data_IF_207816996163
#
_entry.id   IF_207816996163
#
_cell.length_a   1.000
_cell.length_b   1.000
_cell.length_c   1.000
_cell.angle_alpha   90.00
_cell.angle_beta   90.00
_cell.angle_gamma   90.00
#
_symmetry.space_group_name_H-M   'P 1'
#
loop_
_entity.id
_entity.type
_entity.pdbx_description
1 polymer ?
#
# COMPACT_ATOMS: atom_id res chain seq x y z
N UNK A 1 -10.92 -10.37 -17.08
CA UNK A 1 -11.62 -10.77 -16.22
C UNK A 1 -10.64 -11.49 -15.30
N UNK A 2 -11.38 -11.23 -14.12
CA UNK A 2 -11.31 -11.98 -12.54
C UNK A 2 -12.31 -12.40 -12.37
N UNK A 3 -12.41 -13.94 -11.67
CA UNK A 3 -12.86 -14.38 -11.08
C UNK A 3 -12.20 -15.13 -9.61
N UNK A 4 -13.06 -15.55 -8.23
CA UNK A 4 -12.36 -15.62 -7.52
C UNK A 4 -13.42 -16.63 -6.48
N UNK A 5 -13.14 -17.58 -5.90
CA UNK A 5 -13.98 -18.57 -4.98
C UNK A 5 -13.29 -18.53 -3.38
N UNK A 6 -13.53 -18.55 -2.07
CA UNK A 6 -12.76 -19.11 -1.05
C UNK A 6 -13.58 -19.14 0.01
N UNK A 7 -12.76 -20.20 0.74
CA UNK A 7 -13.59 -20.53 2.40
C UNK A 7 -12.57 -20.07 3.37
N UNK A 8 -12.83 -19.63 4.20
CA UNK A 8 -12.51 -19.15 5.57
C UNK A 8 -13.27 -19.39 7.10
N UNK A 9 -12.61 -19.38 7.93
CA UNK A 9 -12.79 -19.54 9.12
C UNK A 9 -11.88 -18.69 10.04
N UNK A 10 -13.07 -19.14 10.98
CA UNK A 10 -12.33 -18.33 12.47
C UNK A 10 -12.81 -18.81 13.74
N UNK A 11 -12.25 -18.73 14.42
CA UNK A 11 -12.01 -19.21 15.70
C UNK A 11 -11.48 -18.56 17.17
N UNK A 12 -12.31 -18.51 17.92
CA UNK A 12 -12.21 -17.12 19.06
C UNK A 12 -12.36 -17.41 20.42
N UNK A 13 -11.30 -17.51 21.30
CA UNK A 13 -11.52 -18.19 23.11
C UNK A 13 -11.19 -16.41 23.23
N UNK A 14 -12.22 -15.82 24.31
CA UNK A 14 -11.91 -15.14 25.09
C UNK A 14 -12.45 -15.45 26.74
N UNK A 15 -11.50 -15.19 27.74
CA UNK A 15 -12.15 -15.03 29.27
C UNK A 15 -11.80 -13.90 30.03
N UNK A 16 -11.63 -14.07 31.07
CA UNK A 16 -11.25 -12.48 31.50
C UNK A 16 -10.03 -11.78 31.24
N UNK A 17 -8.82 -12.67 31.55
CA UNK A 17 -7.53 -11.99 31.71
C UNK A 17 -6.71 -12.89 30.16
N UNK A 18 -7.25 -13.65 29.51
CA UNK A 18 -6.47 -14.16 28.60
C UNK A 18 -8.13 -14.44 27.11
N UNK A 19 -7.30 -13.76 25.77
CA UNK A 19 -8.30 -14.01 24.71
C UNK A 19 -7.11 -14.97 23.50
N UNK A 20 -7.91 -15.39 22.39
CA UNK A 20 -6.68 -16.48 21.69
C UNK A 20 -7.69 -16.09 20.39
N UNK A 21 -7.27 -16.06 19.23
CA UNK A 21 -7.56 -16.19 17.98
C UNK A 21 -6.94 -17.01 16.96
N UNK A 22 -7.90 -17.90 16.32
CA UNK A 22 -7.30 -18.39 15.16
C UNK A 22 -8.05 -17.71 13.22
N UNK A 23 -7.56 -17.28 12.77
CA UNK A 23 -7.99 -17.01 11.40
C UNK A 23 -7.38 -18.10 10.08
N UNK A 24 -8.47 -18.57 9.53
CA UNK A 24 -7.45 -19.73 8.24
C UNK A 24 -8.77 -19.30 7.21
N UNK A 25 -8.11 -19.36 6.00
CA UNK A 25 -8.51 -19.63 4.46
C UNK A 25 -8.04 -20.23 3.96
N UNK A 26 -8.35 -20.26 2.31
CA UNK A 26 -7.64 -20.83 1.34
C UNK A 26 -8.95 -20.36 0.14
N UNK A 27 -8.29 -19.97 -1.14
CA UNK A 27 -8.52 -18.77 -2.16
C UNK A 27 -8.50 -19.52 -3.54
N UNK A 28 -9.33 -19.83 -4.24
CA UNK A 28 -8.95 -20.37 -5.83
C UNK A 28 -9.18 -18.63 -6.76
N UNK A 29 -8.14 -18.15 -7.70
CA UNK A 29 -8.49 -16.88 -8.33
C UNK A 29 -8.16 -17.65 -9.46
N UNK A 30 -9.03 -16.66 -10.73
CA UNK A 30 -8.90 -17.27 -11.92
C UNK A 30 -8.56 -16.18 -12.66
N UNK A 31 -7.85 -15.66 -13.29
CA UNK A 31 -7.72 -15.31 -14.85
C UNK A 31 -8.01 -14.97 -15.92
N UNK A 32 -8.34 -14.25 -16.57
CA UNK A 32 -8.81 -14.55 -18.20
C UNK A 32 -8.39 -12.91 -18.80
N UNK A 33 -7.60 -12.45 -19.82
CA UNK A 33 -7.65 -11.24 -20.61
C UNK A 33 -8.39 -11.68 -21.11
N UNK A 34 -9.21 -10.18 -22.29
CA UNK A 34 -9.58 -10.39 -23.27
C UNK A 34 -9.48 -8.92 -24.19
N UNK A 35 -8.45 -9.10 -25.68
CA UNK A 35 -7.99 -8.10 -25.99
C UNK A 35 -9.02 -7.76 -27.08
N UNK A 36 -9.57 -7.10 -27.16
CA UNK A 36 -10.97 -6.32 -28.29
C UNK A 36 -9.53 -5.53 -29.82
N UNK A 37 -8.65 -4.94 -29.03
CA UNK A 37 -7.68 -5.05 -30.30
C UNK A 37 -6.39 -5.67 -30.84
N UNK A 38 -6.23 -6.68 -30.16
CA UNK A 38 -5.45 -7.72 -30.74
C UNK A 38 -5.66 -7.81 -32.77
N UNK A 39 -6.72 -7.94 -32.59
CA UNK A 39 -7.44 -8.54 -34.35
C UNK A 39 -7.09 -7.58 -35.09
N UNK A 40 -7.09 -5.63 -34.83
CA UNK A 40 -7.01 -4.62 -35.55
C UNK A 40 -5.46 -5.11 -36.00
N UNK A 41 -4.66 -4.70 -34.90
CA UNK A 41 -2.96 -4.93 -35.07
C UNK A 41 -2.86 -5.91 -35.79
N UNK A 42 -3.27 -7.36 -35.55
CA UNK A 42 -3.06 -8.86 -36.75
C UNK A 42 -3.11 -8.63 -37.99
N UNK A 43 -4.86 -7.62 -38.01
CA UNK A 43 -5.20 -7.25 -39.90
C UNK A 43 -4.16 -6.24 -40.12
N UNK A 44 -3.83 -5.86 -39.65
CA UNK A 44 -3.02 -4.50 -39.66
C UNK A 44 -1.27 -5.18 -39.78
N UNK A 45 -0.81 -6.12 -39.25
CA UNK A 45 0.63 -6.69 -39.79
C UNK A 45 0.13 -8.03 -40.63
N UNK A 46 -0.73 -8.31 -41.44
CA UNK A 46 -0.83 -9.28 -42.52
C UNK A 46 -0.62 -8.57 -43.83
N UNK A 47 -0.13 -7.34 -43.54
CA UNK A 47 0.32 -6.82 -44.85
C UNK A 47 0.01 -5.69 -45.45
N UNK A 48 -1.36 -5.36 -44.88
CA UNK A 48 -1.89 -4.04 -45.60
C UNK A 48 -1.91 -2.48 -44.92
N UNK A 49 -1.37 -2.61 -43.82
CA UNK A 49 -1.50 -1.07 -43.12
C UNK A 49 -0.90 -1.36 -41.52
N UNK A 50 0.21 -0.43 -41.32
CA UNK A 50 0.34 0.03 -40.13
C UNK A 50 -0.28 0.78 -39.18
N UNK A 51 -1.39 1.10 -39.60
CA UNK A 51 -2.05 2.18 -39.12
C UNK A 51 -3.78 2.16 -38.64
N UNK A 52 -4.43 1.93 -37.81
CA UNK A 52 -5.68 2.25 -38.38
C UNK A 52 -6.31 3.40 -39.14
N UNK A 53 -6.81 2.64 -40.28
CA UNK A 53 -7.74 3.78 -41.20
C UNK A 53 -8.83 4.06 -41.17
N UNK A 54 -9.50 4.41 -39.79
CA UNK A 54 -11.26 4.52 -39.63
C UNK A 54 -11.99 3.69 -40.14
N UNK A 55 -11.69 2.50 -40.60
CA UNK A 55 -12.75 1.53 -41.06
C UNK A 55 -13.70 0.96 -40.18
N UNK A 56 -14.63 0.77 -40.26
CA UNK A 56 -15.02 -0.52 -39.19
C UNK A 56 -15.18 -1.70 -39.46
N UNK A 57 -14.59 -2.35 -37.87
CA UNK A 57 -13.72 -3.66 -37.39
C UNK A 57 -15.46 -4.89 -38.20
N UNK A 58 -14.43 -5.86 -38.83
CA UNK A 58 -15.30 -7.16 -38.89
C UNK A 58 -16.48 -7.06 -37.81
N UNK A 59 -17.56 -7.92 -37.94
CA UNK A 59 -18.30 -7.83 -36.66
C UNK A 59 -17.71 -9.41 -35.47
N UNK A 60 -16.62 -10.04 -36.31
CA UNK A 60 -15.96 -10.99 -35.54
C UNK A 60 -14.86 -10.66 -35.10
N UNK A 61 -14.40 -9.52 -35.25
CA UNK A 61 -13.24 -8.91 -34.51
C UNK A 61 -13.81 -7.77 -33.02
N UNK A 62 -15.04 -8.31 -33.01
CA UNK A 62 -15.73 -7.55 -31.71
C UNK A 62 -15.86 -7.96 -30.95
N UNK A 63 -15.62 -9.56 -30.81
CA UNK A 63 -15.83 -10.72 -29.51
C UNK A 63 -14.08 -10.52 -28.90
N UNK A 64 -13.35 -9.59 -29.44
CA UNK A 64 -12.09 -10.25 -28.87
C UNK A 64 -11.34 -11.33 -29.00
N UNK A 65 -9.58 -11.26 -28.75
CA UNK A 65 -9.00 -12.34 -28.37
C UNK A 65 -8.91 -12.99 -26.69
N UNK A 66 -9.50 -13.76 -26.48
CA UNK A 66 -9.31 -14.34 -25.28
C UNK A 66 -7.26 -15.07 -25.12
N UNK A 67 -7.09 -14.12 -23.71
CA UNK A 67 -5.94 -15.00 -23.26
C UNK A 67 -5.87 -16.50 -22.64
N UNK A 68 -5.55 -17.52 -22.85
CA UNK A 68 -5.42 -18.55 -21.68
C UNK A 68 -5.87 -17.94 -20.48
N UNK A 69 -6.09 -19.13 -19.45
CA UNK A 69 -6.62 -18.93 -18.04
C UNK A 69 -5.41 -19.32 -17.43
N UNK A 70 -5.27 -18.22 -16.23
CA UNK A 70 -4.13 -18.39 -15.36
C UNK A 70 -4.79 -18.66 -13.88
N UNK A 71 -4.62 -19.89 -13.48
CA UNK A 71 -5.54 -19.64 -12.20
C UNK A 71 -4.06 -19.74 -11.14
N UNK A 72 -4.40 -19.07 -9.61
CA UNK A 72 -3.53 -19.17 -8.45
C UNK A 72 -4.24 -19.57 -7.18
N UNK A 73 -3.85 -20.95 -6.93
CA UNK A 73 -4.13 -20.45 -5.00
C UNK A 73 -3.74 -20.10 -4.34
N UNK A 74 -4.70 -19.70 -3.53
CA UNK A 74 -4.07 -19.16 -2.23
C UNK A 74 -4.48 -19.73 -0.58
N UNK A 75 -3.68 -19.30 0.12
CA UNK A 75 -3.89 -20.14 1.56
C UNK A 75 -3.67 -18.56 2.70
N UNK A 76 -4.17 -18.48 3.53
CA UNK A 76 -3.89 -17.58 4.88
C UNK A 76 -3.59 -18.55 5.98
N UNK A 77 -3.16 -18.27 7.18
CA UNK A 77 -3.27 -18.36 8.73
C UNK A 77 -2.67 -17.08 9.21
N UNK A 78 -3.82 -16.77 10.24
CA UNK A 78 -3.22 -15.89 11.34
C UNK A 78 -3.78 -16.42 12.80
N UNK A 79 -3.14 -16.35 13.52
CA UNK A 79 -2.95 -16.42 15.13
C UNK A 79 -2.48 -15.73 16.02
N UNK A 80 -3.41 -15.45 17.13
CA UNK A 80 -2.51 -14.15 18.17
C UNK A 80 -3.58 -14.60 19.76
N UNK A 81 -2.61 -14.40 20.33
CA UNK A 81 -3.07 -14.30 22.28
C UNK A 81 -2.90 -12.51 22.30
N UNK A 82 -3.89 -12.82 23.74
CA UNK A 82 -3.75 -11.60 23.88
C UNK A 82 -4.15 -11.58 26.23
N UNK A 83 -3.48 -11.11 27.09
CA UNK A 83 -3.09 -10.78 28.29
C UNK A 83 -3.59 -9.93 28.93
N UNK A 84 -4.75 -9.95 29.81
CA UNK A 84 -4.70 -8.86 30.63
C UNK A 84 -3.55 -8.22 31.45
N UNK A 85 -2.68 -7.41 32.14
CA UNK A 85 -1.62 -7.11 32.31
C UNK A 85 -2.36 -6.09 33.45
N UNK A 86 -2.34 -6.18 34.84
CA UNK A 86 -3.25 -5.58 35.77
C UNK A 86 -4.40 -5.13 35.64
N UNK A 87 -4.77 -4.20 36.07
CA UNK A 87 -6.11 -3.63 35.72
C UNK A 87 -6.68 -3.17 34.38
N UNK A 88 -5.64 -2.44 33.77
CA UNK A 88 -6.23 -1.15 32.86
C UNK A 88 -5.11 -1.54 31.28
N UNK A 89 -4.32 -2.56 31.24
CA UNK A 89 -3.82 -3.36 30.30
C UNK A 89 -3.81 -4.28 30.23
N UNK A 90 -3.40 -4.20 28.25
CA UNK A 90 -3.50 -5.32 27.68
C UNK A 90 -2.49 -5.78 26.70
N UNK A 91 -1.65 -7.05 26.97
CA UNK A 91 -0.26 -7.24 26.08
C UNK A 91 -1.23 -8.22 24.89
N UNK A 92 -0.32 -8.22 24.02
CA UNK A 92 -0.98 -9.15 22.67
C UNK A 92 0.49 -9.64 21.72
N UNK A 93 -0.21 -10.56 21.49
CA UNK A 93 1.20 -11.03 19.99
C UNK A 93 0.47 -11.46 18.99
N UNK A 94 0.64 -11.61 18.15
CA UNK A 94 -0.15 -12.05 16.39
C UNK A 94 0.92 -11.94 15.48
N UNK A 95 0.63 -13.73 14.72
CA UNK A 95 1.33 -14.24 13.85
C UNK A 95 0.51 -14.59 13.10
N UNK A 96 1.17 -14.41 11.01
CA UNK A 96 -0.02 -14.30 10.02
C UNK A 96 1.03 -14.80 9.33
N UNK A 97 0.53 -15.72 8.25
CA UNK A 97 1.41 -16.43 7.39
C UNK A 97 0.34 -16.06 5.89
N UNK A 98 0.51 -15.10 4.59
CA UNK A 98 -0.62 -15.43 3.61
C UNK A 98 0.14 -14.92 2.03
N UNK A 99 -0.27 -16.30 1.20
CA UNK A 99 0.14 -16.48 0.09
C UNK A 99 -1.45 -15.36 -0.86
N UNK A 100 -0.32 -14.59 -0.93
CA UNK A 100 -1.53 -13.26 -2.02
C UNK A 100 -1.14 -13.99 -3.46
N UNK A 101 -2.47 -14.17 -4.25
CA UNK A 101 -2.37 -14.07 -5.47
C UNK A 101 -1.41 -12.37 -6.52
N UNK A 102 -0.81 -13.04 -7.93
CA UNK A 102 -0.19 -12.26 -8.14
C UNK A 102 -1.41 -10.64 -8.79
N UNK A 103 -1.02 -9.64 -8.69
CA UNK A 103 -2.04 -8.68 -9.87
C UNK A 103 -2.32 -8.93 -11.10
N UNK A 104 -2.85 -8.66 -11.62
CA UNK A 104 -3.36 -8.65 -12.83
C UNK A 104 -2.56 -8.43 -14.34
N UNK A 105 -1.81 -7.59 -13.61
CA UNK A 105 -0.89 -6.92 -14.59
C UNK A 105 0.63 -7.67 -14.60
N UNK A 106 0.99 -7.96 -13.74
CA UNK A 106 2.17 -9.31 -13.25
C UNK A 106 1.91 -10.30 -13.77
N UNK A 107 0.29 -10.75 -14.30
CA UNK A 107 -0.18 -11.88 -15.15
C UNK A 107 0.35 -12.03 -16.36
N UNK A 108 -0.48 -10.73 -16.92
CA UNK A 108 -0.25 -10.17 -18.32
C UNK A 108 0.28 -8.92 -19.08
N UNK A 109 1.91 -9.43 -19.03
CA UNK A 109 2.64 -8.23 -18.64
C UNK A 109 2.33 -7.73 -20.50
N UNK A 110 2.49 -6.48 -19.92
CA UNK A 110 2.85 -5.44 -21.32
C UNK A 110 1.57 -5.29 -22.25
N UNK A 111 0.03 -5.40 -21.73
CA UNK A 111 -1.08 -5.53 -22.27
C UNK A 111 -1.22 -6.82 -22.80
N UNK A 112 0.04 -7.78 -23.10
CA UNK A 112 -0.93 -8.88 -24.08
C UNK A 112 -1.17 -9.88 -23.85
N UNK A 113 -1.95 -10.78 -24.38
CA UNK A 113 -2.62 -12.32 -23.52
C UNK A 113 -1.47 -13.07 -23.54
N UNK A 114 -0.69 -12.59 -23.67
CA UNK A 114 0.86 -13.74 -23.10
C UNK A 114 0.75 -14.09 -21.64
N UNK A 115 0.80 -15.42 -20.84
CA UNK A 115 1.24 -15.32 -19.21
C UNK A 115 2.34 -15.44 -19.20
N UNK A 116 2.72 -14.26 -17.91
CA UNK A 116 3.98 -14.36 -17.39
C UNK A 116 4.68 -15.78 -16.95
N UNK A 117 5.53 -16.68 -17.26
CA UNK A 117 6.02 -18.04 -16.43
C UNK A 117 6.40 -17.69 -15.43
N UNK A 118 6.77 -16.64 -14.68
CA UNK A 118 7.31 -17.01 -13.53
C UNK A 118 6.71 -15.70 -12.63
N UNK A 119 5.50 -15.80 -12.59
CA UNK A 119 4.19 -15.04 -11.70
C UNK A 119 4.60 -16.08 -10.72
N UNK A 120 4.12 -15.99 -9.72
CA UNK A 120 3.90 -16.74 -8.73
C UNK A 120 3.15 -15.69 -7.32
N UNK A 121 2.43 -16.70 -6.51
CA UNK A 121 2.01 -16.06 -5.47
C UNK A 121 2.98 -15.23 -4.48
N UNK A 122 2.88 -14.30 -3.84
CA UNK A 122 3.65 -13.32 -3.10
C UNK A 122 3.03 -14.02 -1.78
N UNK A 123 4.50 -14.12 -0.58
CA UNK A 123 4.70 -14.68 0.43
C UNK A 123 4.76 -13.69 1.07
N UNK A 124 3.67 -13.65 2.37
CA UNK A 124 3.70 -12.50 3.29
C UNK A 124 4.10 -13.26 4.81
N UNK A 125 4.65 -12.70 5.48
CA UNK A 125 4.72 -13.31 7.10
C UNK A 125 4.98 -12.41 7.69
N UNK A 126 4.19 -12.25 8.99
CA UNK A 126 3.91 -11.06 9.20
C UNK A 126 3.93 -11.58 11.12
N UNK A 127 4.96 -10.10 11.73
CA UNK A 127 4.70 -10.49 13.51
C UNK A 127 4.56 -9.25 13.86
N UNK A 128 3.84 -9.31 14.99
CA UNK A 128 3.08 -8.16 15.87
C UNK A 128 3.45 -8.37 17.17
N UNK A 129 3.44 -7.42 18.13
CA UNK A 129 3.91 -7.77 19.85
C UNK A 129 2.88 -6.10 20.03
N UNK A 130 1.73 -5.88 20.83
CA UNK A 130 2.03 -4.57 21.09
C UNK A 130 0.74 -4.95 22.65
N UNK A 131 0.99 -3.61 23.27
CA UNK A 131 0.69 -2.89 24.57
C UNK A 131 0.03 -2.41 24.60
N UNK A 132 -1.49 -2.21 25.12
CA UNK A 132 -2.70 -1.21 25.39
C UNK A 132 -2.97 -0.58 26.68
N UNK A 133 -3.10 0.57 27.13
CA UNK A 133 -3.12 0.54 28.23
C UNK A 133 -4.11 1.58 27.99
N UNK A 134 -5.50 1.27 29.13
CA UNK A 134 -6.41 2.42 29.20
C UNK A 134 -7.37 2.57 30.46
N UNK A 135 -7.27 3.91 30.10
CA UNK A 135 -8.23 4.31 31.57
C UNK A 135 -9.33 5.02 31.23
N UNK A 136 -10.20 6.03 31.93
CA UNK A 136 -11.18 6.67 31.68
C UNK A 136 -10.83 7.84 31.08
N UNK A 137 -9.64 8.65 31.41
CA UNK A 137 -9.08 9.61 30.57
C UNK A 137 -7.85 9.76 29.74
N UNK A 138 -7.20 8.47 29.58
CA UNK A 138 -6.21 8.12 29.30
C UNK A 138 -5.86 7.12 28.26
N UNK A 139 -5.46 6.71 27.63
CA UNK A 139 -5.36 5.61 26.83
C UNK A 139 -4.04 5.67 25.57
N UNK A 140 -3.06 4.59 25.54
CA UNK A 140 -1.86 4.53 25.52
C UNK A 140 -1.93 2.84 24.43
N UNK A 141 -0.77 3.24 23.19
CA UNK A 141 -0.34 2.01 22.69
C UNK A 141 0.94 2.16 22.15
N UNK A 142 1.47 0.99 22.34
CA UNK A 142 2.86 0.80 21.49
C UNK A 142 2.44 -0.55 20.67
N UNK A 143 3.38 -0.74 19.52
CA UNK A 143 3.05 -1.73 18.23
C UNK A 143 4.88 -2.10 18.30
N UNK A 144 4.70 -3.24 17.94
CA UNK A 144 6.50 -3.66 17.61
C UNK A 144 5.67 -4.64 16.14
N UNK A 145 6.19 -4.58 15.31
CA UNK A 145 5.87 -5.11 14.23
C UNK A 145 7.19 -5.53 13.09
N UNK A 146 6.92 -6.42 12.55
CA UNK A 146 7.87 -7.19 11.72
C UNK A 146 7.38 -7.60 10.48
N UNK A 147 7.42 -7.61 9.11
CA UNK A 147 6.15 -8.05 8.07
C UNK A 147 7.31 -8.25 6.96
N UNK A 148 7.55 -9.51 6.45
CA UNK A 148 8.35 -9.70 5.09
C UNK A 148 7.58 -10.01 4.27
N UNK A 149 8.16 -9.64 3.11
CA UNK A 149 7.45 -10.12 1.76
C UNK A 149 8.37 -10.74 1.17
N UNK A 150 7.81 -12.18 0.49
CA UNK A 150 8.99 -12.32 -1.06
C UNK A 150 8.03 -12.85 -2.04
N UNK A 151 9.03 -13.34 -3.20
CA UNK A 151 8.20 -13.22 -4.30
C UNK A 151 7.43 -12.28 -4.97
N UNK A 152 7.92 -11.41 -4.51
CA UNK A 152 6.85 -10.04 -5.51
C UNK A 152 7.26 -9.87 -6.90
N UNK A 153 6.60 -9.67 -7.65
CA UNK A 153 6.80 -9.04 -9.46
C UNK A 153 6.73 -7.25 -9.11
N UNK A 154 7.61 -6.91 -9.43
CA UNK A 154 7.01 -5.35 -9.65
C UNK A 154 7.21 -4.83 -11.51
N UNK A 155 6.89 -3.84 -12.11
CA UNK A 155 6.56 -3.72 -13.28
C UNK A 155 6.67 -1.81 -13.70
N UNK A 156 7.40 -1.72 -14.44
CA UNK A 156 7.41 0.13 -14.88
C UNK A 156 7.97 -0.06 -16.46
N UNK A 157 6.98 0.98 -16.85
CA UNK A 157 7.45 1.20 -18.34
C UNK A 157 8.14 2.66 -18.94
N UNK A 158 8.92 2.60 -19.66
CA UNK A 158 9.51 4.38 -19.81
C UNK A 158 9.52 4.03 -21.51
N UNK A 159 9.98 5.08 -22.13
CA UNK A 159 10.14 5.71 -23.35
C UNK A 159 11.32 5.74 -23.77
N UNK A 160 11.94 5.14 -24.51
CA UNK A 160 13.35 4.95 -24.91
C UNK A 160 13.73 5.30 -26.29
N UNK A 161 14.02 6.81 -26.84
CA UNK A 161 14.43 6.77 -28.63
C UNK A 161 13.07 6.55 -29.04
N UNK A 162 11.90 6.64 -28.51
CA UNK A 162 10.51 6.58 -29.46
C UNK A 162 9.56 5.14 -29.00
N UNK A 163 11.01 4.09 -28.40
CA UNK A 163 10.26 2.76 -28.10
C UNK A 163 9.72 2.41 -27.01
N UNK A 164 8.83 1.91 -26.62
CA UNK A 164 8.66 1.37 -25.22
C UNK A 164 9.51 0.49 -24.80
N UNK A 165 9.91 0.70 -23.20
CA UNK A 165 10.89 -0.76 -22.39
C UNK A 165 9.99 -0.77 -21.08
N UNK A 166 9.86 -2.36 -21.28
CA UNK A 166 9.21 -2.66 -19.77
C UNK A 166 10.53 -3.26 -19.09
N UNK A 167 10.07 -2.82 -17.81
CA UNK A 167 11.31 -3.43 -16.93
C UNK A 167 10.61 -4.24 -15.57
N UNK A 168 10.56 -5.21 -15.95
CA UNK A 168 9.96 -6.35 -14.95
C UNK A 168 11.48 -7.08 -14.03
N UNK A 169 10.95 -6.42 -12.41
CA UNK A 169 11.45 -7.33 -11.63
C UNK A 169 10.95 -8.24 -10.69
N UNK A 170 11.65 -9.49 -10.54
CA UNK A 170 11.26 -10.60 -10.13
C UNK A 170 11.67 -11.46 -8.44
N UNK A 171 10.90 -11.63 -8.25
CA UNK A 171 11.34 -12.57 -6.88
C UNK A 171 12.15 -11.40 -5.72
N UNK A 172 11.70 -10.14 -5.58
CA UNK A 172 11.71 -8.64 -5.15
C UNK A 172 11.27 -9.27 -3.33
N UNK A 173 12.20 -9.21 -2.61
CA UNK A 173 11.93 -9.29 -1.36
C UNK A 173 11.97 -7.72 -0.47
N UNK A 174 11.32 -8.21 0.32
CA UNK A 174 11.12 -6.77 1.45
C UNK A 174 10.67 -6.98 3.01
N UNK A 175 11.47 -5.79 3.73
CA UNK A 175 11.72 -6.44 5.54
C UNK A 175 10.96 -4.85 5.23
N UNK A 176 9.87 -4.99 6.47
CA UNK A 176 9.54 -3.93 6.80
C UNK A 176 9.30 -4.10 8.61
N UNK A 177 9.78 -3.29 9.16
CA UNK A 177 10.04 -3.44 10.62
C UNK A 177 9.80 -2.21 11.68
N UNK A 178 9.04 -1.91 12.15
CA UNK A 178 9.33 -0.92 13.17
C UNK A 178 8.32 -0.73 14.73
N UNK A 179 8.13 0.50 15.18
CA UNK A 179 7.46 0.58 15.97
C UNK A 179 6.65 1.78 16.17
N UNK A 180 5.63 1.59 16.73
CA UNK A 180 4.17 2.69 16.64
C UNK A 180 3.75 2.78 18.09
N UNK A 181 3.69 4.02 18.32
CA UNK A 181 3.08 4.66 19.71
C UNK A 181 2.06 5.69 19.53
N UNK A 182 1.09 5.40 20.16
CA UNK A 182 -0.22 6.28 19.88
C UNK A 182 -0.36 6.70 21.92
N UNK A 183 -1.66 7.94 21.25
CA UNK A 183 -1.31 8.09 22.83
C UNK A 183 -2.76 9.33 22.45
N UNK A 184 -4.17 8.88 23.52
CA UNK A 184 -5.33 10.08 23.79
C UNK A 184 -5.55 10.29 25.15
N UNK A 185 -5.43 12.00 25.58
CA UNK A 185 -5.60 12.06 26.78
C UNK A 185 -6.30 12.90 27.22
N UNK A 186 -7.33 12.74 28.19
CA UNK A 186 -8.35 14.01 28.54
C UNK A 186 -8.21 14.43 30.33
N UNK A 187 -7.04 15.30 30.59
CA UNK A 187 -6.06 15.07 31.78
C UNK A 187 -6.93 15.46 33.16
N UNK A 188 -7.95 15.89 32.99
CA UNK A 188 -9.35 15.54 34.00
C UNK A 188 -10.78 15.43 33.26
N UNK A 189 -11.83 15.05 33.99
CA UNK A 189 -12.88 14.71 33.15
C UNK A 189 -13.82 15.72 32.97
N UNK A 190 -13.56 17.16 33.64
CA UNK A 190 -13.99 18.23 33.54
C UNK A 190 -13.15 19.51 32.31
N UNK A 191 -11.78 18.95 32.19
CA UNK A 191 -11.30 19.92 31.22
C UNK A 191 -11.84 20.05 29.88
N UNK A 192 -11.97 21.22 29.11
CA UNK A 192 -12.73 21.24 27.72
C UNK A 192 -11.39 20.99 26.67
N UNK A 193 -10.87 20.04 26.78
CA UNK A 193 -9.53 19.77 25.69
C UNK A 193 -9.42 18.13 25.89
N UNK A 194 -8.63 17.82 24.63
CA UNK A 194 -8.04 16.51 24.45
C UNK A 194 -6.92 16.64 23.51
N UNK A 195 -5.77 16.09 24.13
CA UNK A 195 -4.37 16.29 23.58
C UNK A 195 -4.19 14.49 23.04
N UNK A 196 -4.05 14.56 21.77
CA UNK A 196 -3.77 13.15 21.04
C UNK A 196 -1.85 13.14 20.15
N UNK A 197 -2.10 11.94 20.31
CA UNK A 197 -0.51 11.95 19.36
C UNK A 197 0.12 10.60 19.04
N UNK A 198 1.30 10.45 18.15
CA UNK A 198 1.46 9.50 17.94
C UNK A 198 2.79 9.53 16.91
N UNK A 199 3.72 8.62 16.68
CA UNK A 199 4.92 8.30 16.96
C UNK A 199 5.37 7.03 15.97
N UNK A 200 5.50 7.06 14.36
CA UNK A 200 5.89 5.58 13.51
C UNK A 200 7.16 6.07 13.63
N UNK A 201 8.05 4.97 13.77
CA UNK A 201 9.56 4.55 13.22
C UNK A 201 9.60 3.31 12.18
N UNK A 202 9.74 3.14 11.41
CA UNK A 202 10.03 2.36 10.51
C UNK A 202 11.37 2.28 10.01
N UNK A 203 11.82 0.76 9.66
CA UNK A 203 13.01 0.61 8.55
C UNK A 203 12.61 -0.17 7.65
N UNK A 204 12.59 -0.25 6.47
CA UNK A 204 11.74 -0.60 5.86
C UNK A 204 12.74 -0.47 4.42
N UNK A 205 13.25 -2.08 3.83
CA UNK A 205 14.04 -2.09 3.23
C UNK A 205 13.95 -3.39 2.32
N UNK A 206 14.77 -3.44 0.95
CA UNK A 206 14.40 -4.70 0.17
C UNK A 206 15.77 -5.53 0.52
N UNK A 207 15.69 -6.74 0.30
CA UNK A 207 16.45 -7.75 1.06
C UNK A 207 17.15 -8.65 -0.18
N UNK A 208 18.49 -8.61 -0.18
CA UNK A 208 18.87 -9.79 -1.34
C UNK A 208 18.89 -9.20 -2.74
N UNK A 209 18.96 -10.23 -3.89
CA UNK A 209 18.81 -9.71 -5.26
C UNK A 209 17.42 -9.84 -5.71
N UNK A 210 17.33 -9.13 -7.04
CA UNK A 210 15.85 -9.00 -7.90
C UNK A 210 16.64 -9.35 -9.23
N UNK A 211 15.69 -10.08 -10.08
CA UNK A 211 15.94 -10.08 -11.63
C UNK A 211 15.29 -9.39 -12.19
N UNK A 212 15.83 -8.83 -12.44
CA UNK A 212 15.24 -7.79 -13.64
C UNK A 212 15.64 -8.06 -15.01
N UNK A 213 14.23 -7.82 -16.05
CA UNK A 213 14.36 -8.17 -17.11
C UNK A 213 13.61 -7.11 -17.80
N UNK A 214 14.83 -6.94 -19.09
CA UNK A 214 14.05 -5.52 -19.99
C UNK A 214 13.48 -5.97 -21.02
N UNK A 215 12.23 -5.63 -21.39
CA UNK A 215 11.92 -6.17 -22.73
C UNK A 215 10.87 -4.87 -23.76
N UNK A 216 11.23 -5.02 -25.05
CA UNK A 216 10.63 -3.98 -25.82
C UNK A 216 9.11 -4.13 -25.47
N UNK A 217 8.40 -3.65 -26.84
CA UNK A 217 7.12 -3.68 -26.75
C UNK A 217 6.35 -5.11 -27.53
N UNK A 218 7.41 -5.82 -28.24
CA UNK A 218 7.38 -7.42 -28.77
C UNK A 218 7.49 -8.38 -27.73
N UNK A 219 8.12 -7.65 -26.62
CA UNK A 219 8.24 -9.10 -25.71
C UNK A 219 10.00 -9.54 -25.86
N UNK A 220 10.09 -8.89 -26.65
CA UNK A 220 11.73 -9.57 -26.52
C UNK A 220 12.51 -9.05 -25.45
N UNK A 221 13.36 -10.18 -24.99
CA UNK A 221 14.00 -9.79 -23.90
C UNK A 221 15.21 -9.03 -24.22
N UNK A 222 15.75 -7.94 -23.73
CA UNK A 222 17.02 -7.38 -24.49
C UNK A 222 18.17 -7.31 -23.61
N UNK A 223 17.30 -7.38 -22.01
CA UNK A 223 18.69 -7.76 -21.44
C UNK A 223 17.53 -8.63 -19.78
N UNK A 224 19.22 -9.38 -19.08
CA UNK A 224 18.15 -10.04 -17.63
C UNK A 224 19.48 -9.33 -16.92
N UNK A 225 19.33 -8.73 -15.99
CA UNK A 225 20.32 -8.86 -14.86
C UNK A 225 20.06 -9.00 -13.79
N UNK A 226 21.07 -9.62 -12.80
CA UNK A 226 20.39 -9.62 -11.15
C UNK A 226 21.19 -8.56 -10.69
N UNK A 227 19.83 -7.92 -10.07
CA UNK A 227 20.56 -6.28 -9.36
C UNK A 227 20.86 -7.08 -7.67
N UNK A 228 21.49 -6.03 -7.09
CA UNK A 228 21.76 -6.37 -5.75
C UNK A 228 21.29 -5.13 -4.86
N UNK A 229 19.90 -5.19 -4.64
CA UNK A 229 19.03 -4.50 -3.99
C UNK A 229 19.20 -4.35 -2.32
N UNK A 230 19.78 -5.78 -1.67
CA UNK A 230 19.95 -5.60 -0.21
C UNK A 230 20.21 -4.27 0.74
N UNK A 231 19.47 -4.06 1.05
CA UNK A 231 19.78 -2.35 2.57
C UNK A 231 18.89 -1.13 1.41
N UNK A 232 18.51 -1.23 0.16
CA UNK A 232 17.50 -0.82 -0.60
C UNK A 232 16.86 -0.41 0.43
N UNK A 233 16.42 0.99 0.28
CA UNK A 233 14.84 1.58 1.29
C UNK A 233 14.07 1.76 0.08
N UNK A 234 12.63 1.08 0.89
CA UNK A 234 11.56 1.21 0.14
C UNK A 234 10.99 2.24 0.10
N UNK A 235 10.69 2.92 -0.96
CA UNK A 235 10.07 4.38 -1.36
C UNK A 235 8.44 4.42 -0.95
N UNK A 236 7.87 5.09 -1.55
CA UNK A 236 6.15 5.56 -1.30
C UNK A 236 5.54 5.93 0.15
N UNK A 237 6.55 5.49 1.11
CA UNK A 237 5.78 6.59 2.03
C UNK A 237 6.89 6.55 3.18
N UNK A 238 6.48 7.27 3.98
CA UNK A 238 7.48 7.87 5.17
C UNK A 238 7.85 6.88 6.15
N UNK A 239 9.19 6.61 6.55
CA UNK A 239 9.41 5.68 7.61
C UNK A 239 9.35 6.16 8.86
N UNK A 240 9.43 7.60 9.18
CA UNK A 240 9.13 8.15 10.05
C UNK A 240 8.46 9.41 10.03
N UNK A 241 7.44 9.41 11.07
CA UNK A 241 6.53 9.64 10.98
C UNK A 241 5.88 10.34 12.78
N UNK A 242 5.59 11.64 12.93
CA UNK A 242 5.25 12.03 14.23
C UNK A 242 4.30 13.24 14.11
N UNK A 243 2.92 12.91 14.95
CA UNK A 243 1.79 13.77 14.89
C UNK A 243 1.45 14.83 16.40
N UNK A 244 0.78 15.67 17.00
CA UNK A 244 0.15 15.93 18.08
C UNK A 244 -1.15 16.75 17.68
N UNK A 245 -2.03 16.56 18.09
CA UNK A 245 -3.51 17.05 17.75
C UNK A 245 -4.42 17.70 19.12
N UNK A 246 -4.79 18.36 19.24
CA UNK A 246 -5.31 19.47 20.27
C UNK A 246 -6.86 19.33 19.70
N UNK A 247 -7.60 18.69 20.84
CA UNK A 247 -9.36 19.07 20.39
C UNK A 247 -9.47 19.85 21.82
N UNK A 248 -10.51 20.97 21.44
CA UNK A 248 -10.61 21.78 22.30
C UNK A 248 -12.46 22.55 22.21
N UNK A 249 -12.96 22.02 23.55
CA UNK A 249 -14.10 22.72 23.52
C UNK A 249 -14.47 23.78 23.98
N UNK A 250 -14.69 25.06 23.46
CA UNK A 250 -14.29 26.35 23.54
C UNK A 250 -15.81 26.83 24.26
N UNK A 251 -16.91 26.40 24.04
CA UNK A 251 -18.08 26.50 24.68
C UNK A 251 -19.17 25.03 24.52
N UNK A 252 -20.24 25.34 24.64
CA UNK A 252 -21.60 23.82 24.32
C UNK A 252 -21.79 23.99 22.85
N UNK A 253 -21.24 24.79 22.22
CA UNK A 253 -21.98 24.69 20.82
C UNK A 253 -20.15 24.80 19.81
N UNK A 254 -19.33 25.07 20.26
CA UNK A 254 -17.87 25.38 19.43
C UNK A 254 -16.89 24.79 20.02
N UNK A 255 -16.36 24.13 18.61
CA UNK A 255 -14.94 23.07 19.19
C UNK A 255 -14.16 23.10 17.88
N UNK A 256 -12.55 23.78 18.67
CA UNK A 256 -11.72 24.12 17.86
C UNK A 256 -10.42 22.68 18.08
N UNK A 257 -10.21 22.63 16.81
CA UNK A 257 -8.86 21.09 16.60
C UNK A 257 -7.62 22.21 16.01
N UNK A 258 -6.96 21.32 16.06
CA UNK A 258 -5.52 21.13 15.28
C UNK A 258 -4.26 20.70 15.48
N UNK A 259 -4.13 19.88 14.37
CA UNK A 259 -2.63 19.13 14.72
C UNK A 259 -1.53 19.74 13.44
N UNK A 260 -0.59 19.26 14.01
CA UNK A 260 0.94 19.15 13.71
C UNK A 260 1.39 17.84 13.24
N UNK A 261 1.46 17.76 12.27
CA UNK A 261 1.91 16.14 11.46
C UNK A 261 3.80 16.52 10.82
N UNK A 262 5.04 15.98 11.18
CA UNK A 262 6.10 15.83 10.90
C UNK A 262 6.43 14.38 9.85
N UNK A 263 6.82 14.37 9.03
CA UNK A 263 7.34 13.19 7.86
C UNK A 263 8.86 13.55 7.94
N UNK A 264 9.60 12.20 7.63
CA UNK A 264 11.35 12.11 7.21
C UNK A 264 11.21 10.63 6.98
N UNK A 265 12.11 10.22 5.92
CA UNK A 265 12.91 8.63 6.04
C UNK A 265 11.64 8.66 4.70
N UNK A 266 11.22 9.56 3.72
CA UNK A 266 10.71 8.94 2.43
C UNK A 266 11.79 9.18 1.47
N UNK A 267 11.26 8.04 0.60
CA UNK A 267 12.13 7.54 -0.66
C UNK A 267 11.40 7.91 -1.62
N UNK A 268 12.38 8.34 -2.82
CA UNK A 268 11.50 8.51 -3.96
C UNK A 268 11.38 7.70 -4.88
N UNK A 269 12.22 6.15 -5.08
CA UNK A 269 12.01 5.19 -6.15
C UNK A 269 10.92 4.16 -5.31
N UNK A 270 9.74 4.18 -5.96
CA UNK A 270 9.11 2.68 -5.68
C UNK A 270 9.44 0.93 -6.04
N UNK A 271 10.48 0.99 -6.80
CA UNK A 271 11.05 -0.09 -7.49
C UNK A 271 12.76 -0.29 -6.68
N UNK A 272 12.53 -1.84 -6.42
CA UNK A 272 13.21 -2.50 -5.84
C UNK A 272 15.10 -2.13 -6.46
N UNK A 273 15.55 -1.12 -5.72
CA UNK A 273 16.83 0.07 -5.81
C UNK A 273 17.17 -0.40 -4.55
N UNK A 274 19.04 -0.29 -5.25
CA UNK A 274 19.83 -0.22 -4.18
C UNK A 274 19.93 1.12 -2.85
N UNK A 275 20.32 2.20 -3.96
CA UNK A 275 20.49 3.71 -3.91
C UNK A 275 19.46 4.54 -4.03
N UNK A 276 18.31 4.78 -3.31
CA UNK A 276 16.95 5.36 -3.28
C UNK A 276 17.23 6.48 -2.80
N UNK A 277 16.91 7.63 -3.34
CA UNK A 277 17.11 9.05 -3.49
C UNK A 277 15.99 9.54 -2.10
N UNK A 278 16.15 10.08 -0.76
CA UNK A 278 15.82 10.75 0.12
C UNK A 278 15.33 12.00 0.15
N UNK A 279 14.23 12.06 0.18
CA UNK A 279 13.20 13.23 -0.13
C UNK A 279 13.54 14.00 0.96
N UNK A 280 13.47 15.44 1.07
CA UNK A 280 12.77 16.69 2.50
C UNK A 280 12.02 15.89 2.98
N UNK A 281 12.08 16.40 4.12
CA UNK A 281 11.80 16.34 5.75
C UNK A 281 10.03 17.04 5.44
N UNK A 282 9.13 17.26 5.53
CA UNK A 282 8.11 18.15 5.84
C UNK A 282 7.63 18.22 7.69
N UNK A 283 6.67 18.91 7.27
CA UNK A 283 5.64 19.26 8.28
C UNK A 283 4.57 20.14 8.00
N UNK A 284 3.03 19.61 8.33
CA UNK A 284 1.77 20.29 8.19
C UNK A 284 1.17 20.70 9.68
N UNK A 285 0.43 21.57 9.30
CA UNK A 285 0.11 22.00 10.32
C UNK A 285 -2.12 22.75 9.56
N UNK A 286 -2.58 21.96 10.13
CA UNK A 286 -3.89 21.92 10.01
C UNK A 286 -4.88 22.97 11.25
N UNK A 287 -5.63 23.45 11.13
CA UNK A 287 -7.01 23.52 12.36
C UNK A 287 -8.58 23.46 11.51
N UNK A 288 -9.03 23.65 12.33
CA UNK A 288 -10.35 22.88 12.60
C UNK A 288 -11.36 23.94 12.96
N UNK A 289 -12.38 24.57 12.86
CA UNK A 289 -13.85 24.92 13.66
C UNK A 289 -14.49 24.21 13.15
N UNK A 290 -15.77 23.93 14.25
CA UNK A 290 -16.66 23.35 14.61
C UNK A 290 -17.80 24.32 15.13
N UNK A 291 -18.72 24.18 14.31
CA UNK A 291 -20.59 24.62 14.93
C UNK A 291 -21.52 23.60 15.22
N UNK A 292 -22.32 23.35 16.62
CA UNK A 292 -23.20 22.81 16.30
C UNK A 292 -24.56 23.19 16.53
N UNK A 293 -25.49 23.38 15.61
CA UNK A 293 -27.02 24.08 15.53
C UNK A 293 -28.16 23.04 15.97
N UNK A 294 -28.86 23.78 16.57
CA UNK A 294 -29.82 22.86 17.00
C UNK A 294 -31.43 23.99 16.26
N UNK A 295 -31.75 22.82 15.42
CA UNK A 295 -33.26 23.77 14.29
C UNK A 295 -33.92 22.71 14.19
N UNK A 296 -35.08 23.38 15.60
CA UNK A 296 -36.39 22.50 15.91
C UNK A 296 -35.48 20.72 16.84
N UNK A 297 -36.15 19.43 15.74
CA UNK A 297 -35.67 18.55 16.63
C UNK A 297 -34.26 17.90 15.59
N UNK A 298 -34.09 18.82 14.45
CA UNK A 298 -32.32 18.35 13.76
C UNK A 298 -31.28 19.01 14.51
N UNK A 299 -30.04 18.46 14.22
CA UNK A 299 -28.89 18.75 14.52
C UNK A 299 -28.31 19.38 13.79
N UNK A 300 -27.50 20.08 13.37
CA UNK A 300 -26.71 20.65 12.17
C UNK A 300 -24.98 21.19 12.98
N UNK A 301 -24.31 20.18 11.88
CA UNK A 301 -23.17 20.64 12.46
C UNK A 301 -22.50 21.25 11.25
N UNK A 302 -21.69 22.22 11.64
CA UNK A 302 -21.24 22.66 10.49
C UNK A 302 -19.41 23.44 10.39
N UNK A 303 -18.41 22.59 9.55
CA UNK A 303 -17.36 22.31 10.33
C UNK A 303 -16.64 23.32 8.68
N UNK A 304 -15.69 24.28 9.56
CA UNK A 304 -14.92 24.81 8.68
C UNK A 304 -13.27 24.17 8.78
N UNK A 305 -12.70 23.90 7.73
CA UNK A 305 -11.65 23.77 7.87
C UNK A 305 -10.04 24.04 7.30
N UNK A 306 -8.88 24.56 7.59
CA UNK A 306 -7.63 24.87 6.92
C UNK A 306 -6.94 24.06 6.94
N UNK A 307 -6.20 23.16 6.42
CA UNK A 307 -5.56 22.36 5.74
C UNK A 307 -4.18 23.23 5.50
N UNK A 308 -3.04 22.82 5.73
CA UNK A 308 -1.98 23.23 5.66
C UNK A 308 -1.19 24.92 6.41
N UNK A 309 -1.44 25.10 7.42
CA UNK A 309 -2.31 26.73 7.67
C UNK A 309 -1.08 27.34 7.18
N UNK A 310 0.27 27.20 7.10
CA UNK A 310 1.59 27.87 6.72
C UNK A 310 2.34 27.66 5.29
N UNK A 311 1.28 26.87 4.75
CA UNK A 311 1.66 27.12 3.01
C UNK A 311 2.66 26.09 2.41
N UNK A 312 3.50 25.07 3.41
CA UNK A 312 4.41 24.54 3.33
C UNK A 312 4.40 23.91 2.11
N UNK A 313 5.25 23.81 0.89
CA UNK A 313 5.51 23.32 -0.35
C UNK A 313 6.34 21.84 0.03
N UNK A 314 5.96 20.59 -0.50
CA UNK A 314 6.30 19.74 0.39
C UNK A 314 6.37 18.49 -1.18
N UNK A 315 7.06 17.22 -0.93
CA UNK A 315 7.06 16.51 -2.16
C UNK A 315 6.65 15.21 -1.39
N UNK A 316 5.81 14.56 -1.02
CA UNK A 316 4.83 13.68 -0.72
C UNK A 316 5.48 12.63 -1.45
N UNK A 317 5.08 12.29 -2.75
CA UNK A 317 5.61 11.20 -3.91
C UNK A 317 6.21 11.80 -4.86
N UNK A 318 7.26 11.12 -5.54
CA UNK A 318 8.09 11.49 -6.84
C UNK A 318 7.72 10.18 -7.55
N UNK A 319 7.18 9.97 -8.79
CA UNK A 319 7.18 9.34 -9.52
C UNK A 319 8.89 9.18 -10.40
N UNK A 320 9.48 8.06 -10.68
CA UNK A 320 10.64 7.56 -11.00
C UNK A 320 11.46 8.61 -12.35
N UNK A 321 12.23 9.54 -11.33
CA UNK A 321 13.10 10.23 -12.27
C UNK A 321 13.98 9.44 -13.20
N UNK A 322 14.19 10.00 -14.70
CA UNK A 322 14.61 9.41 -15.27
C UNK A 322 16.11 9.66 -14.34
N UNK A 323 17.24 9.36 -14.72
CA UNK A 323 18.88 9.11 -13.68
C UNK A 323 19.00 10.33 -13.43
N UNK A 324 19.75 11.08 -12.41
CA UNK A 324 19.88 12.17 -12.17
C UNK A 324 21.02 12.69 -12.82
N UNK A 325 20.54 13.63 -14.07
CA UNK A 325 21.60 14.10 -14.81
C UNK A 325 21.21 14.55 -16.11
N UNK A 326 19.72 13.69 -16.39
CA UNK A 326 19.01 14.13 -17.46
C UNK A 326 19.00 15.13 -17.18
N UNK A 327 19.43 16.15 -19.46
CA UNK A 327 18.85 17.34 -18.79
C UNK A 327 17.41 17.94 -19.15
N UNK A 328 16.87 16.86 -19.90
CA UNK A 328 15.14 16.72 -20.16
C UNK A 328 14.07 16.16 -19.16
N UNK A 329 14.89 15.76 -17.88
CA UNK A 329 13.89 15.43 -16.78
C UNK A 329 13.27 16.51 -16.09
#
# INVERSE_FOLDING_TARGET
RISYGGLFTQLEYVNDNFSAFFQGSVSQTMYQRWDHYQYADQSLIDGTSTQWTGEALPDDITDGVKSEKADNFGYNAKAGVGFGVGENGQAYVNAGYYSRAPYFDNIYLNYTNQINPNTSNETIVGLEAGYVYEVENFSARVDLYRTSWADRTTSSFDVVDDVVIYEISEGVSQLHQGVELSFSAKPQEDVPYTLKGFLSVGDWIYEGDAITRVQDEDQNILETETQDVDGGKVGDAAQFSAGLGLDIEIAERFSFDTDVRFYDELYANVGAVKENLKLPSYHLFDMGLSYKMFVNDATLDVRLNVNNVFDNIYISELRSARQAGDPDG
#
